data_IF_484798770648
#
_entry.id   IF_484798770648
#
_cell.length_a   1.000
_cell.length_b   1.000
_cell.length_c   1.000
_cell.angle_alpha   90.00
_cell.angle_beta   90.00
_cell.angle_gamma   90.00
#
_symmetry.space_group_name_H-M   'P 1'
#
loop_
_entity.id
_entity.type
_entity.pdbx_description
1 polymer ?
#
# COMPACT_ATOMS: atom_id res chain seq x y z
N UNK A 1 -5.88 11.33 10.01
CA UNK A 1 -4.90 11.04 9.45
C UNK A 1 -5.20 10.76 7.89
N UNK A 2 -4.73 12.00 7.02
CA UNK A 2 -5.06 12.11 5.57
C UNK A 2 -4.53 11.65 4.85
N UNK A 3 -2.71 11.56 5.18
CA UNK A 3 -1.91 11.26 4.07
C UNK A 3 -1.89 9.89 3.50
N UNK A 4 -2.66 8.66 4.35
CA UNK A 4 -2.76 7.51 3.78
C UNK A 4 -3.45 7.53 2.83
N UNK A 5 -4.48 8.59 2.19
CA UNK A 5 -5.36 8.41 0.77
C UNK A 5 -4.28 9.41 -0.33
N UNK A 6 -3.63 9.59 0.17
CA UNK A 6 -2.27 10.61 -0.82
C UNK A 6 -1.40 9.36 -0.51
N UNK A 7 -1.12 8.20 -0.24
CA UNK A 7 0.21 7.42 -0.01
C UNK A 7 -0.69 6.27 -0.79
N UNK A 8 -2.04 6.12 -0.58
CA UNK A 8 -2.51 5.22 -1.43
C UNK A 8 -2.91 5.46 -2.97
N UNK A 9 -3.52 6.29 -2.75
CA UNK A 9 -3.99 6.72 -4.41
C UNK A 9 -3.13 7.12 -5.32
N UNK A 10 -1.92 8.25 -4.76
CA UNK A 10 -1.27 8.99 -5.69
C UNK A 10 0.31 8.41 -6.03
N UNK A 11 0.12 7.77 -7.02
CA UNK A 11 1.08 6.65 -7.13
C UNK A 11 2.78 7.12 -7.53
N UNK A 12 2.58 8.10 -6.96
CA UNK A 12 4.54 8.44 -6.82
C UNK A 12 5.02 8.23 -5.92
N UNK A 13 6.19 7.53 -6.12
CA UNK A 13 6.95 6.68 -5.69
C UNK A 13 7.89 7.71 -4.66
N UNK A 14 8.25 8.69 -4.86
CA UNK A 14 9.05 9.55 -3.71
C UNK A 14 7.82 9.56 -2.82
N UNK A 15 6.83 10.54 -2.93
CA UNK A 15 5.92 10.87 -1.88
C UNK A 15 5.48 9.95 -1.23
N UNK A 16 5.25 8.69 -1.79
CA UNK A 16 4.81 7.76 -0.84
C UNK A 16 5.91 7.11 0.28
N UNK A 17 7.49 7.25 -0.21
CA UNK A 17 8.30 6.80 0.88
C UNK A 17 8.30 7.98 1.76
N UNK A 18 8.14 9.44 1.42
CA UNK A 18 8.12 10.46 2.20
C UNK A 18 7.02 9.98 3.14
N UNK A 19 5.64 10.06 2.76
CA UNK A 19 4.26 9.54 3.61
C UNK A 19 5.08 8.54 4.90
N UNK A 20 5.53 7.40 4.57
CA UNK A 20 6.05 6.36 5.38
C UNK A 20 7.17 7.28 6.44
N UNK A 21 7.79 7.68 6.04
CA UNK A 21 9.12 8.14 6.80
C UNK A 21 8.34 9.10 8.04
N UNK A 22 6.95 9.87 7.55
CA UNK A 22 6.36 10.86 8.67
C UNK A 22 5.42 9.66 9.18
N UNK A 23 4.94 8.59 8.98
CA UNK A 23 4.46 7.65 10.07
C UNK A 23 5.08 7.26 11.03
N UNK A 24 6.18 6.74 10.31
CA UNK A 24 7.20 5.98 11.16
C UNK A 24 8.12 7.04 12.60
N UNK A 25 8.27 8.07 11.77
CA UNK A 25 8.77 9.64 13.23
C UNK A 25 7.16 9.72 14.32
N UNK A 26 5.97 9.41 13.51
CA UNK A 26 4.57 9.81 14.54
C UNK A 26 3.84 9.19 14.44
N UNK A 27 4.39 7.54 15.52
CA UNK A 27 3.30 6.50 15.66
C UNK A 27 2.15 6.93 16.36
N UNK A 28 1.44 7.12 15.85
CA UNK A 28 -0.15 8.04 16.28
C UNK A 28 -1.65 6.80 15.88
N UNK A 29 -1.97 6.82 16.73
CA UNK A 29 -3.41 5.61 16.05
C UNK A 29 -4.85 6.58 16.11
N UNK A 30 -5.63 7.31 15.04
CA UNK A 30 -7.10 7.58 14.71
C UNK A 30 -7.80 6.92 14.32
N UNK A 31 -8.66 6.28 15.78
CA UNK A 31 -9.47 4.91 15.24
C UNK A 31 -8.50 3.62 15.35
N UNK A 32 -9.69 3.13 13.74
CA UNK A 32 -9.13 1.78 13.16
C UNK A 32 -7.60 2.65 12.80
N UNK A 33 -7.61 3.30 12.42
CA UNK A 33 -5.86 3.66 11.33
C UNK A 33 -4.76 4.20 12.32
N UNK A 34 -3.85 2.81 12.06
CA UNK A 34 -2.77 2.88 13.18
C UNK A 34 -1.45 3.57 12.09
N UNK A 35 -0.82 4.50 12.51
CA UNK A 35 0.52 4.66 11.40
C UNK A 35 1.47 3.94 11.26
N UNK A 36 1.26 2.75 12.15
CA UNK A 36 2.60 1.37 11.96
C UNK A 36 1.51 0.68 11.39
N UNK A 37 0.53 0.46 11.40
CA UNK A 37 0.12 -0.65 10.15
C UNK A 37 -0.28 0.08 9.00
N UNK A 38 -0.21 1.28 8.73
CA UNK A 38 -0.47 1.75 7.86
C UNK A 38 0.62 1.72 6.73
N UNK A 39 2.18 2.32 7.49
CA UNK A 39 2.78 1.68 7.00
C UNK A 39 3.68 0.73 6.30
N UNK A 40 3.59 -0.48 7.01
CA UNK A 40 3.28 -1.81 7.05
C UNK A 40 2.11 -2.32 5.57
N UNK A 41 0.97 -1.69 5.53
CA UNK A 41 0.34 -1.91 4.06
C UNK A 41 1.15 -1.12 3.01
N UNK A 42 1.41 -0.34 3.18
CA UNK A 42 2.22 0.58 2.10
C UNK A 42 3.76 0.02 1.43
N UNK A 43 4.68 -0.42 2.66
CA UNK A 43 5.01 -1.24 2.23
C UNK A 43 4.80 -2.78 1.39
N UNK A 44 4.57 -3.08 1.95
CA UNK A 44 3.82 -4.24 1.02
C UNK A 44 3.06 -3.91 -0.40
N UNK A 45 2.17 -2.75 -0.76
CA UNK A 45 1.81 -2.48 -1.82
C UNK A 45 2.64 -2.01 -2.84
N UNK A 46 3.80 -1.01 -2.20
CA UNK A 46 4.92 -0.67 -2.58
C UNK A 46 6.06 -2.03 -3.15
N UNK A 47 5.78 -2.90 -2.41
CA UNK A 47 7.03 -4.28 -3.52
C UNK A 47 5.95 -5.02 -4.44
N UNK A 48 4.81 -4.91 -5.02
CA UNK A 48 4.23 -5.49 -5.47
C UNK A 48 4.23 -3.99 -6.61
N UNK A 49 4.03 -2.74 -6.87
CA UNK A 49 4.17 -2.02 -7.41
C UNK A 49 5.28 -1.71 -8.10
N UNK A 50 6.48 -1.76 -7.12
CA UNK A 50 7.76 -1.73 -7.54
C UNK A 50 8.31 -2.88 -8.49
N UNK A 51 7.85 -4.45 -8.44
CA UNK A 51 8.21 -4.86 -9.20
C UNK A 51 8.62 -4.94 -10.83
N UNK A 52 9.88 -4.85 -10.95
CA UNK A 52 10.57 -4.44 -12.19
C UNK A 52 9.86 -3.45 -12.77
N UNK A 53 10.43 -2.40 -11.75
CA UNK A 53 10.96 -0.88 -11.85
C UNK A 53 11.97 -0.45 -11.67
N UNK A 54 12.52 0.54 -12.01
CA UNK A 54 13.53 1.34 -11.97
C UNK A 54 13.71 2.30 -11.41
N UNK A 55 14.09 3.64 -12.66
CA UNK A 55 13.88 4.97 -12.55
C UNK A 55 12.93 5.63 -12.60
N UNK A 56 11.49 4.67 -12.76
CA UNK A 56 9.80 5.40 -13.10
C UNK A 56 10.03 6.40 -11.45
N UNK A 57 9.29 7.59 -11.98
CA UNK A 57 8.84 8.64 -10.85
C UNK A 57 7.60 7.86 -10.34
N UNK A 58 6.86 8.00 -11.52
CA UNK A 58 5.33 6.76 -11.29
C UNK A 58 4.63 5.43 -11.50
N UNK A 59 3.94 4.75 -10.75
CA UNK A 59 3.87 3.16 -10.53
C UNK A 59 3.11 3.68 -12.17
N UNK A 60 3.62 2.64 -13.67
CA UNK A 60 2.47 2.65 -14.57
C UNK A 60 1.42 2.14 -14.60
N UNK A 61 0.48 2.12 -15.30
CA UNK A 61 -0.90 1.32 -15.06
C UNK A 61 -1.16 0.18 -14.88
N UNK A 62 -0.52 -0.79 -15.37
CA UNK A 62 -0.32 -2.31 -15.79
C UNK A 62 0.53 -2.78 -14.24
N UNK A 63 1.09 -1.79 -13.89
CA UNK A 63 1.76 -2.22 -12.10
C UNK A 63 0.87 -2.01 -11.31
N UNK A 64 -0.08 -1.11 -10.97
CA UNK A 64 -0.74 -0.67 -10.22
C UNK A 64 -1.39 -1.62 -9.44
N UNK A 65 -0.96 -1.21 -8.01
CA UNK A 65 -1.60 -2.22 -7.08
C UNK A 65 -2.95 -1.57 -6.44
N UNK A 66 -4.47 -1.95 -6.30
CA UNK A 66 -5.49 -1.16 -6.36
C UNK A 66 -6.30 -2.09 -4.89
N UNK A 67 -6.08 -1.16 -3.63
CA UNK A 67 -6.71 -1.73 -2.36
C UNK A 67 -8.05 -2.15 -2.69
N UNK A 68 -8.59 -3.23 -3.01
CA UNK A 68 -10.15 -3.92 -2.87
C UNK A 68 -10.40 -4.76 -1.66
N UNK A 69 -9.69 -4.95 -0.66
CA UNK A 69 -9.92 -4.91 0.88
C UNK A 69 -9.02 -4.81 1.96
N UNK A 70 -9.40 -4.07 3.45
CA UNK A 70 -8.65 -3.96 4.13
C UNK A 70 -9.62 -4.97 5.58
N UNK A 71 -9.29 -5.33 6.15
CA UNK A 71 -9.94 -5.80 7.14
C UNK A 71 -8.92 -5.62 8.43
N UNK A 72 -9.02 -4.79 9.84
CA UNK A 72 -8.44 -4.95 10.95
C UNK A 72 -8.77 -5.40 11.96
N UNK A 73 -8.11 -6.02 12.69
CA UNK A 73 -7.69 -6.93 13.87
C UNK A 73 -7.27 -5.76 14.95
N UNK A 74 -7.50 -4.85 15.46
CA UNK A 74 -6.90 -3.67 16.52
C UNK A 74 -6.51 -4.54 17.61
N UNK A 75 -7.33 -5.67 17.49
CA UNK A 75 -6.94 -6.17 19.13
C UNK A 75 -5.92 -6.95 18.93
N UNK A 76 -5.43 -7.84 17.90
CA UNK A 76 -4.36 -8.71 17.93
C UNK A 76 -3.65 -7.91 17.04
N UNK A 77 -3.27 -6.65 16.54
CA UNK A 77 -2.14 -6.01 15.76
C UNK A 77 -2.16 -6.50 14.59
N UNK A 78 -3.09 -6.91 14.08
CA UNK A 78 -3.16 -7.25 12.33
C UNK A 78 -4.26 -6.85 11.18
N UNK A 79 -3.89 -6.91 10.48
CA UNK A 79 -4.67 -6.26 9.10
C UNK A 79 -4.68 -7.44 7.63
N UNK A 80 -5.53 -8.24 7.29
CA UNK A 80 -5.95 -8.82 6.15
C UNK A 80 -6.01 -7.80 5.17
N UNK A 81 -5.26 -8.09 3.71
CA UNK A 81 -5.01 -6.96 3.06
C UNK A 81 -5.06 -7.80 1.60
N UNK A 82 -6.00 -6.83 0.52
CA UNK A 82 -6.32 -7.52 -0.37
C UNK A 82 -6.23 -6.41 -1.47
N UNK A 83 -5.14 -6.91 -2.87
CA UNK A 83 -5.18 -5.83 -3.95
C UNK A 83 -5.48 -6.84 -5.21
N UNK A 84 -5.86 -5.50 -6.15
CA UNK A 84 -6.01 -6.51 -7.58
C UNK A 84 -4.77 -5.77 -7.98
N UNK A 85 -4.28 -6.42 -8.95
CA UNK A 85 -3.26 -5.54 -9.96
C UNK A 85 -3.16 -6.06 -11.61
N UNK A 86 -3.19 -5.14 -12.43
CA UNK A 86 -2.68 -5.68 -13.24
C UNK A 86 -1.89 -6.87 -14.20
N UNK A 87 -2.50 -7.95 -15.17
CA UNK A 87 -1.29 -8.26 -15.43
C UNK A 87 -0.26 -7.87 -16.33
N UNK A 88 1.05 -7.61 -16.04
CA UNK A 88 2.34 -6.87 -17.28
C UNK A 88 2.03 -8.30 -18.66
N UNK A 89 1.67 -7.66 -19.93
CA UNK A 89 1.30 -7.24 -21.23
C UNK A 89 0.73 -8.53 -21.52
N UNK A 90 -0.73 -8.67 -20.41
CA UNK A 90 -1.95 -9.17 -20.83
C UNK A 90 -3.07 -8.24 -20.35
N UNK A 91 -3.43 -7.62 -21.30
CA UNK A 91 -4.13 -6.26 -21.50
C UNK A 91 -5.53 -6.82 -20.80
N UNK A 92 -6.59 -6.34 -19.55
CA UNK A 92 -7.89 -6.81 -19.28
C UNK A 92 -7.74 -8.05 -18.19
N UNK A 93 -6.31 -8.65 -18.23
CA UNK A 93 -6.31 -9.26 -16.81
C UNK A 93 -5.88 -8.92 -15.77
N UNK A 94 -6.82 -9.27 -14.89
CA UNK A 94 -6.17 -8.83 -13.13
C UNK A 94 -6.20 -9.92 -12.39
N UNK A 95 -4.58 -9.80 -11.36
CA UNK A 95 -4.10 -10.80 -10.67
C UNK A 95 -4.97 -10.03 -8.82
N UNK A 96 -5.18 -11.30 -8.28
CA UNK A 96 -5.90 -10.75 -6.40
C UNK A 96 -4.60 -11.07 -6.14
N UNK A 97 -3.85 -10.19 -4.92
CA UNK A 97 -2.90 -10.36 -3.87
C UNK A 97 -3.21 -10.38 -2.43
N UNK A 98 -3.09 -11.14 -1.86
CA UNK A 98 -3.42 -10.61 -0.45
C UNK A 98 -2.61 -11.20 -0.02
N UNK A 99 -2.35 -10.33 1.80
CA UNK A 99 -1.76 -10.90 2.41
C UNK A 99 -2.53 -10.52 4.21
N UNK A 100 -1.61 -11.26 5.23
CA UNK A 100 -1.69 -10.50 6.51
C UNK A 100 -0.99 -10.04 7.21
N UNK A 101 -0.87 -9.04 7.61
CA UNK A 101 0.46 -7.63 7.94
C UNK A 101 -0.22 -7.90 9.79
N UNK A 102 0.91 -8.28 10.36
CA UNK A 102 0.96 -7.97 11.81
C UNK A 102 2.13 -6.62 12.16
N UNK A 103 1.60 -5.69 13.29
CA UNK A 103 2.73 -4.98 13.27
C UNK A 103 2.76 -4.12 14.73
#
# INVERSE_FOLDING_TARGET
>A
MPLQVVALNYRHRALRKEVMTVFSSLPRREGVWDALMVTKVLEWISALEDEGLTDEEYIPEDAIATLSALKVDAENRSAYVQCIQGVRGAQGQTTVKETTISW
#
